data_IF_216879867647
#
_entry.id   IF_216879867647
#
_cell.length_a   1.000
_cell.length_b   1.000
_cell.length_c   1.000
_cell.angle_alpha   90.00
_cell.angle_beta   90.00
_cell.angle_gamma   90.00
#
_symmetry.space_group_name_H-M   'P 1'
#
loop_
_entity.id
_entity.type
_entity.pdbx_description
1 polymer ?
#
# COMPACT_ATOMS: atom_id res chain seq x y z
N UNK A 1 -12.64 2.88 -7.92
CA UNK A 1 -12.79 4.27 -8.52
C UNK A 1 -13.16 3.92 -10.23
N UNK A 2 -13.73 4.91 -10.73
CA UNK A 2 -13.94 5.30 -12.53
C UNK A 2 -12.93 6.24 -12.63
N UNK A 3 -13.04 5.38 -14.00
CA UNK A 3 -11.86 6.42 -15.17
C UNK A 3 -12.91 6.25 -16.19
N UNK A 4 -13.59 7.39 -17.10
CA UNK A 4 -14.02 7.35 -18.22
C UNK A 4 -12.87 7.85 -19.30
N UNK A 5 -12.39 7.41 -20.50
CA UNK A 5 -11.71 7.74 -21.57
C UNK A 5 -12.70 7.73 -22.85
N UNK A 6 -12.70 8.62 -23.70
CA UNK A 6 -13.28 8.52 -24.48
C UNK A 6 -12.34 7.99 -25.71
N UNK A 7 -12.61 7.37 -26.63
CA UNK A 7 -11.80 6.29 -27.73
C UNK A 7 -11.68 7.30 -28.90
N UNK A 8 -10.73 8.52 -28.94
CA UNK A 8 -10.46 9.43 -29.29
C UNK A 8 -8.71 9.37 -29.95
N UNK A 9 -7.71 10.08 -30.86
CA UNK A 9 -6.14 9.88 -31.32
C UNK A 9 -5.73 10.03 -29.44
N UNK A 10 -5.89 11.03 -28.85
CA UNK A 10 -5.21 10.59 -27.24
C UNK A 10 -5.09 9.64 -26.76
N UNK A 11 -6.38 8.53 -26.77
CA UNK A 11 -6.26 6.95 -26.75
C UNK A 11 -5.01 6.27 -27.09
N UNK A 12 -4.85 6.68 -28.57
CA UNK A 12 -4.05 5.82 -28.82
C UNK A 12 -2.50 6.47 -28.77
N UNK A 13 -2.76 7.58 -28.29
CA UNK A 13 -1.15 8.65 -28.05
C UNK A 13 -0.62 7.56 -26.55
N UNK A 14 -1.81 7.75 -25.89
CA UNK A 14 -1.59 6.48 -24.31
C UNK A 14 -0.55 4.69 -24.52
N UNK A 15 -1.90 4.59 -25.22
CA UNK A 15 -1.42 3.36 -25.94
C UNK A 15 -0.97 3.01 -27.45
N UNK A 16 0.50 3.64 -27.45
CA UNK A 16 1.01 3.41 -29.40
C UNK A 16 0.60 1.97 -29.85
N UNK A 17 0.77 0.60 -28.94
CA UNK A 17 0.61 -0.53 -29.38
C UNK A 17 -0.33 -1.08 -29.72
N UNK A 18 -1.21 -0.50 -29.57
CA UNK A 18 -2.65 -1.03 -29.98
C UNK A 18 -3.27 0.17 -31.54
N UNK A 19 -3.60 -1.12 -32.77
CA UNK A 19 -4.07 -0.23 -33.73
C UNK A 19 -5.28 0.15 -33.41
N UNK A 20 -5.73 1.31 -34.03
CA UNK A 20 -7.24 1.73 -33.99
C UNK A 20 -7.97 0.77 -34.49
N UNK A 21 -9.21 0.80 -34.05
CA UNK A 21 -10.47 -0.32 -34.03
C UNK A 21 -9.93 -1.75 -34.04
N UNK A 22 -8.57 -2.33 -32.94
CA UNK A 22 -8.18 -3.18 -32.37
C UNK A 22 -9.33 -2.80 -31.07
N UNK A 23 -10.32 -3.37 -31.17
CA UNK A 23 -10.68 -3.13 -30.09
C UNK A 23 -10.63 -4.09 -28.55
N UNK A 24 -10.42 -5.39 -29.25
CA UNK A 24 -9.90 -6.54 -28.27
C UNK A 24 -8.46 -6.06 -27.53
N UNK A 25 -7.59 -6.14 -28.64
CA UNK A 25 -6.14 -5.23 -28.08
C UNK A 25 -6.06 -4.44 -27.00
N UNK A 26 -7.01 -3.37 -27.68
CA UNK A 26 -7.32 -2.08 -26.58
C UNK A 26 -7.62 -2.36 -25.35
N UNK A 27 -8.77 -3.23 -24.97
CA UNK A 27 -9.10 -3.79 -23.90
C UNK A 27 -8.16 -4.39 -23.19
N UNK A 28 -7.13 -5.39 -23.48
CA UNK A 28 -6.50 -6.24 -22.85
C UNK A 28 -5.00 -5.14 -22.50
N UNK A 29 -4.91 -4.35 -23.23
CA UNK A 29 -3.87 -3.39 -22.90
C UNK A 29 -4.04 -2.60 -21.99
N UNK A 30 -5.56 -2.16 -21.55
CA UNK A 30 -5.96 -0.91 -21.09
C UNK A 30 -6.00 -2.03 -19.49
N UNK A 31 -6.53 -3.10 -19.73
CA UNK A 31 -6.86 -3.92 -18.39
C UNK A 31 -5.38 -4.54 -17.69
N UNK A 32 -4.06 -4.63 -18.41
CA UNK A 32 -3.35 -4.97 -18.23
C UNK A 32 -2.65 -3.81 -17.56
N UNK A 33 -2.81 -2.29 -18.00
CA UNK A 33 -2.30 -1.30 -17.44
C UNK A 33 -2.72 -1.32 -16.50
N UNK A 34 -3.54 -1.09 -16.29
CA UNK A 34 -4.23 -0.73 -14.79
C UNK A 34 -4.53 -2.01 -13.84
N UNK A 35 -4.17 -3.22 -13.75
CA UNK A 35 -3.90 -4.27 -13.41
C UNK A 35 -3.04 -4.11 -12.24
N UNK A 36 -3.49 -4.26 -10.85
CA UNK A 36 -2.74 -4.10 -9.95
C UNK A 36 -2.34 -5.31 -8.88
N UNK A 37 -1.26 -5.98 -8.75
CA UNK A 37 -1.29 -7.19 -8.35
C UNK A 37 -2.24 -8.02 -8.59
N UNK A 38 -3.43 -8.50 -8.03
CA UNK A 38 -4.63 -8.50 -8.15
C UNK A 38 -6.06 -8.14 -7.81
N UNK A 39 -6.03 -6.67 -8.06
CA UNK A 39 -6.75 -6.05 -8.69
C UNK A 39 -6.90 -6.09 -10.17
N UNK A 40 -7.63 -7.44 -10.76
CA UNK A 40 -8.04 -7.00 -12.12
C UNK A 40 -9.23 -5.96 -12.75
N UNK A 41 -8.72 -4.55 -12.95
CA UNK A 41 -9.77 -4.01 -13.29
C UNK A 41 -11.29 -4.45 -14.42
N UNK A 42 -12.44 -3.67 -14.10
CA UNK A 42 -13.45 -3.90 -14.97
C UNK A 42 -13.20 -3.20 -16.14
N UNK A 43 -12.93 -3.48 -17.66
CA UNK A 43 -13.30 -2.65 -18.65
C UNK A 43 -14.02 -2.59 -19.56
N UNK A 44 -14.70 -1.96 -19.86
CA UNK A 44 -15.66 -2.12 -20.83
C UNK A 44 -15.93 -0.81 -21.77
N UNK A 45 -16.64 -0.80 -23.09
CA UNK A 45 -16.73 1.02 -24.16
C UNK A 45 -18.16 0.56 -23.70
N UNK A 46 -18.61 1.83 -23.80
CA UNK A 46 -19.74 2.57 -23.88
C UNK A 46 -19.86 3.71 -24.56
N UNK A 47 -20.81 4.09 -25.63
CA UNK A 47 -21.35 5.67 -26.27
C UNK A 47 -19.34 5.54 -26.53
N UNK A 48 -18.93 5.14 -27.31
CA UNK A 48 -17.35 5.57 -27.98
C UNK A 48 -16.48 6.14 -26.60
N UNK A 49 -17.00 5.57 -25.45
CA UNK A 49 -15.45 5.78 -24.38
C UNK A 49 -15.17 4.63 -23.35
N UNK A 50 -14.49 4.55 -23.29
CA UNK A 50 -13.48 3.32 -22.40
C UNK A 50 -14.35 3.40 -21.08
N UNK A 51 -14.63 2.94 -20.33
CA UNK A 51 -14.94 2.61 -18.66
C UNK A 51 -14.04 1.86 -18.39
N UNK A 52 -13.27 2.32 -17.24
CA UNK A 52 -12.18 1.06 -16.41
C UNK A 52 -12.53 1.42 -15.12
N UNK A 53 -13.85 0.57 -14.22
CA UNK A 53 -13.99 0.36 -13.08
C UNK A 53 -12.87 -0.54 -12.28
N UNK A 54 -12.03 0.59 -11.22
CA UNK A 54 -11.04 -0.27 -10.24
C UNK A 54 -11.44 -0.20 -9.11
N UNK A 55 -11.67 -1.96 -8.75
CA UNK A 55 -11.64 -2.18 -7.23
C UNK A 55 -10.86 -1.39 -6.89
N UNK A 56 -10.90 -0.17 -5.71
CA UNK A 56 -10.02 0.11 -4.64
C UNK A 56 -10.79 0.28 -3.58
N UNK A 57 -11.06 -0.35 -3.29
CA UNK A 57 -12.07 -0.72 -1.80
C UNK A 57 -11.12 -1.35 -0.62
N UNK A 58 -9.81 -2.20 -0.97
CA UNK A 58 -9.16 -2.75 -0.40
C UNK A 58 -7.68 -1.94 -0.18
N UNK A 59 -8.40 -0.76 -0.26
CA UNK A 59 -7.29 0.40 -0.13
C UNK A 59 -7.86 1.23 0.86
N UNK A 60 -9.14 1.24 1.33
CA UNK A 60 -9.83 2.13 2.32
C UNK A 60 -9.81 1.12 3.75
N UNK A 61 -9.91 -0.02 3.68
CA UNK A 61 -9.51 -0.96 5.32
C UNK A 61 -8.54 -0.25 5.97
N UNK A 62 -6.98 -0.29 4.78
CA UNK A 62 -6.00 -0.30 5.46
C UNK A 62 -5.86 1.41 6.00
N UNK A 63 -6.61 2.36 5.37
CA UNK A 63 -6.12 3.65 6.71
C UNK A 63 -6.85 3.62 7.97
N UNK A 64 -7.44 2.94 8.08
CA UNK A 64 -8.78 2.63 9.29
C UNK A 64 -7.47 1.94 10.32
N UNK A 65 -6.94 0.72 9.97
CA UNK A 65 -6.38 0.20 10.18
C UNK A 65 -4.73 0.69 11.01
N UNK A 66 -4.10 1.24 9.69
CA UNK A 66 -3.06 2.48 9.73
C UNK A 66 -3.21 3.69 10.26
N UNK A 67 -4.37 4.09 10.96
CA UNK A 67 -4.69 5.08 11.63
C UNK A 67 -4.49 4.44 13.29
N UNK A 68 -4.83 3.38 13.28
CA UNK A 68 -4.68 2.22 14.65
C UNK A 68 -3.08 2.20 15.09
N UNK A 69 -2.35 2.07 14.19
CA UNK A 69 -1.08 1.79 14.01
C UNK A 69 -0.22 2.93 14.88
N UNK A 70 -0.50 3.97 14.04
CA UNK A 70 -0.39 5.52 14.39
C UNK A 70 -0.28 5.73 15.80
N UNK A 71 -2.26 5.49 16.30
CA UNK A 71 -2.11 5.87 17.38
C UNK A 71 -2.11 5.12 18.61
N UNK A 72 -1.65 3.77 18.56
CA UNK A 72 -0.65 2.74 19.36
C UNK A 72 0.98 2.86 19.65
N UNK A 73 1.34 3.86 18.33
CA UNK A 73 2.92 4.29 18.14
C UNK A 73 3.06 5.18 19.83
N UNK A 74 2.05 6.08 19.52
CA UNK A 74 1.89 7.11 19.86
C UNK A 74 1.34 7.03 21.64
N UNK A 75 0.96 5.90 21.63
CA UNK A 75 1.04 5.59 22.89
C UNK A 75 1.78 4.82 23.91
N UNK A 76 3.11 4.18 22.60
CA UNK A 76 4.01 3.77 22.95
C UNK A 76 4.57 1.90 23.14
N UNK A 77 2.96 1.61 22.17
CA UNK A 77 2.43 0.22 22.40
C UNK A 77 2.72 -0.60 21.37
N UNK A 78 3.67 -0.33 20.84
CA UNK A 78 4.58 -0.86 19.83
C UNK A 78 4.66 -2.60 19.89
N UNK A 79 4.59 -3.51 20.77
CA UNK A 79 4.55 -4.82 19.95
C UNK A 79 2.78 -5.20 19.71
N UNK A 80 1.58 -4.04 20.47
CA UNK A 80 0.24 -4.13 19.35
C UNK A 80 0.31 -3.60 18.17
N UNK A 81 1.11 -2.34 18.03
CA UNK A 81 1.22 -1.60 16.71
C UNK A 81 2.14 -2.64 15.43
N UNK A 82 3.41 -3.72 15.67
CA UNK A 82 3.65 -4.61 14.95
C UNK A 82 2.62 -5.35 13.97
N UNK A 83 1.99 -6.49 14.52
CA UNK A 83 1.07 -7.60 14.21
C UNK A 83 -0.08 -6.48 12.94
N UNK A 84 -0.23 -5.67 13.60
CA UNK A 84 -0.86 -4.86 12.14
C UNK A 84 -0.40 -4.36 11.23
N UNK A 85 0.54 -3.90 11.53
CA UNK A 85 1.60 -3.08 10.24
C UNK A 85 2.20 -4.48 9.46
N UNK A 86 2.10 -5.65 10.10
CA UNK A 86 2.98 -6.72 9.35
C UNK A 86 1.55 -7.61 8.44
N UNK A 87 0.69 -7.30 8.89
CA UNK A 87 -0.60 -7.27 7.87
C UNK A 87 -0.92 -6.46 6.95
N UNK A 88 -0.87 -4.86 7.13
CA UNK A 88 -0.97 -3.76 6.09
C UNK A 88 0.33 -4.17 5.44
N UNK A 89 1.64 -4.33 5.46
CA UNK A 89 2.66 -4.65 4.67
C UNK A 89 2.32 -5.77 3.92
N UNK A 90 1.50 -7.11 3.95
CA UNK A 90 1.84 -7.95 3.50
C UNK A 90 0.10 -7.57 2.53
N UNK A 91 -0.53 -6.69 2.87
CA UNK A 91 -1.87 -6.54 2.08
C UNK A 91 -1.31 -5.48 0.87
N UNK A 92 -0.41 -4.52 1.09
CA UNK A 92 0.30 -3.69 0.24
C UNK A 92 1.86 -3.29 0.73
N UNK A 93 2.45 -4.24 0.10
CA UNK A 93 4.29 -4.33 0.57
C UNK A 93 4.68 -3.18 -0.19
N UNK A 94 4.33 -2.63 -1.37
CA UNK A 94 4.37 -0.83 -2.12
C UNK A 94 4.40 0.10 -1.39
N UNK A 95 3.85 0.32 -0.25
CA UNK A 95 3.62 1.02 0.78
C UNK A 95 4.79 1.60 1.24
N UNK A 96 5.58 2.50 0.92
CA UNK A 96 6.59 3.21 2.09
C UNK A 96 6.45 3.50 2.96
N UNK A 97 5.29 4.54 3.64
CA UNK A 97 5.10 4.61 4.88
C UNK A 97 4.72 3.65 5.71
N UNK A 98 4.25 2.26 5.07
CA UNK A 98 4.21 0.97 6.13
C UNK A 98 5.55 0.76 6.80
N UNK A 99 6.09 0.53 5.60
CA UNK A 99 7.95 0.18 5.84
C UNK A 99 8.53 1.11 6.68
N UNK A 100 8.38 2.72 6.41
CA UNK A 100 8.58 3.68 7.31
C UNK A 100 8.65 3.71 9.09
N UNK A 101 6.86 3.39 9.18
CA UNK A 101 7.02 3.31 10.55
C UNK A 101 7.19 1.67 11.10
N UNK A 102 7.27 0.57 10.43
CA UNK A 102 7.69 -0.50 10.52
C UNK A 102 9.20 -0.29 11.27
N UNK A 103 10.17 0.83 10.81
CA UNK A 103 11.45 0.88 11.30
C UNK A 103 11.50 1.69 12.69
N UNK A 104 10.32 2.54 12.79
CA UNK A 104 10.32 2.99 13.99
C UNK A 104 10.00 2.17 14.68
N UNK A 105 8.83 1.15 14.66
CA UNK A 105 8.53 0.30 15.61
C UNK A 105 9.45 -0.69 15.92
N UNK A 106 10.21 -1.19 14.86
CA UNK A 106 11.08 -1.98 15.52
C UNK A 106 12.76 -1.44 15.77
N UNK A 107 12.93 0.00 15.69
CA UNK A 107 13.97 0.36 16.41
C UNK A 107 13.37 1.10 18.27
N UNK A 108 11.86 1.21 18.47
CA UNK A 108 12.11 1.29 19.37
C UNK A 108 11.77 0.38 20.67
N UNK A 109 11.17 -1.10 19.74
CA UNK A 109 10.84 -2.44 20.30
C UNK A 109 12.48 -2.65 21.12
N UNK A 110 13.39 -2.47 20.34
CA UNK A 110 14.93 -3.19 20.67
C UNK A 110 15.39 -2.20 21.63
N UNK A 111 14.80 -0.70 21.79
CA UNK A 111 15.26 0.25 22.45
C UNK A 111 14.96 -0.04 24.27
N UNK A 112 13.57 -0.99 24.16
CA UNK A 112 12.64 -0.93 25.17
C UNK A 112 13.27 -2.48 26.08
N UNK A 113 13.51 -3.43 24.90
CA UNK A 113 14.28 -4.30 25.52
C UNK A 113 15.73 -4.09 25.84
N UNK A 114 16.37 -3.53 25.87
CA UNK A 114 17.70 -3.04 26.66
C UNK A 114 17.69 -2.30 28.07
N UNK A 115 16.73 -1.22 28.12
CA UNK A 115 15.96 -0.96 29.17
C UNK A 115 15.63 -1.49 30.39
N UNK A 116 15.10 -2.38 29.88
CA UNK A 116 14.50 -3.66 30.72
C UNK A 116 15.69 -5.03 31.43
N UNK A 117 16.89 -4.67 30.60
CA UNK A 117 17.44 -5.93 30.69
C UNK A 117 19.05 -5.26 30.84
N UNK A 118 19.10 -3.92 31.79
CA UNK A 118 20.26 -3.59 32.64
C UNK A 118 20.26 -3.79 33.87
N UNK A 119 20.89 -4.83 34.71
CA UNK A 119 21.31 -5.46 35.54
C UNK A 119 22.69 -4.37 36.73
N UNK A 120 22.36 -3.84 37.52
CA UNK A 120 22.93 -2.63 38.30
C UNK A 120 24.43 -3.25 38.30
N UNK A 121 25.70 -2.46 37.53
CA UNK A 121 27.08 -2.88 37.81
C UNK A 121 27.41 -1.44 37.72
N UNK A 122 27.43 -0.83 38.64
CA UNK A 122 28.22 0.39 39.17
C UNK A 122 27.61 0.77 40.87
N UNK A 123 28.21 0.01 41.42
CA UNK A 123 28.15 0.13 42.89
C UNK A 123 29.39 -0.25 43.59
N UNK A 124 30.51 1.21 43.68
CA UNK A 124 31.38 1.00 44.95
C UNK A 124 32.60 -0.57 45.02
N UNK A 125 33.78 0.34 44.96
CA UNK A 125 33.91 -0.22 45.86
C UNK A 125 35.40 0.82 45.77
N UNK A 126 35.34 2.07 46.09
CA UNK A 126 36.82 3.04 46.87
C UNK A 126 36.96 2.65 48.07
N UNK A 127 37.74 1.70 48.64
CA UNK A 127 38.91 1.75 50.02
C UNK A 127 39.98 0.96 49.72
#
# INVERSE_FOLDING_TARGET
MQIIHPINDFLYTIFPDVTKGDTTRLLKTIEDYFTIRTSIPKVRIEDDSVIIDVDTTHIKSNDTDYRRVVSLCDKMKYSQARPILEKLISSNPTNSEYHRVMGQVLSEQGNQVTSNTSPDRFTSLGS
#
